data_IF_830770626148
#
_entry.id   IF_830770626148
#
_cell.length_a   1.000
_cell.length_b   1.000
_cell.length_c   1.000
_cell.angle_alpha   90.00
_cell.angle_beta   90.00
_cell.angle_gamma   90.00
#
_symmetry.space_group_name_H-M   'P 1'
#
loop_
_entity.id
_entity.type
_entity.pdbx_description
1 polymer ?
#
# COMPACT_ATOMS: atom_id res chain seq x y z
N UNK A 1 -1.06 0.21 48.37
CA UNK A 1 -2.12 -0.90 47.80
C UNK A 1 -1.48 -2.11 47.54
N UNK A 2 -1.46 -3.24 48.23
CA UNK A 2 -0.94 -4.72 48.65
C UNK A 2 -1.33 -5.24 46.38
N UNK A 3 -0.13 -5.53 46.03
CA UNK A 3 0.33 -6.08 44.75
C UNK A 3 -1.07 -7.69 44.75
N UNK A 4 -1.79 -7.89 44.24
CA UNK A 4 -2.69 -9.36 43.69
C UNK A 4 -1.88 -10.30 44.14
N UNK A 5 -0.50 -10.25 43.68
CA UNK A 5 0.05 -11.88 44.01
C UNK A 5 0.35 -11.92 45.46
N UNK A 6 0.49 -10.74 46.77
CA UNK A 6 0.77 -11.09 48.06
C UNK A 6 -1.32 -11.94 48.48
N UNK A 7 -1.83 -11.76 47.69
CA UNK A 7 -3.06 -12.54 48.22
C UNK A 7 -3.14 -13.95 47.55
N UNK A 8 -2.70 -14.34 46.72
CA UNK A 8 -2.99 -15.51 45.46
C UNK A 8 -2.13 -16.49 45.71
N UNK A 9 -0.75 -15.87 46.71
CA UNK A 9 0.30 -17.34 47.21
C UNK A 9 -0.41 -17.76 48.63
N UNK A 10 -0.97 -17.55 49.19
CA UNK A 10 -1.65 -18.23 49.85
C UNK A 10 -2.91 -19.16 49.83
N UNK A 11 -3.08 -19.53 48.41
CA UNK A 11 -4.40 -20.01 47.77
C UNK A 11 -3.32 -21.32 47.59
N UNK A 12 -4.91 -22.38 48.18
CA UNK A 12 -4.47 -23.47 48.08
C UNK A 12 -4.13 -24.14 46.54
N UNK A 13 -4.97 -23.54 45.94
CA UNK A 13 -5.43 -24.07 44.48
C UNK A 13 -3.38 -23.51 44.06
N UNK A 14 -2.89 -22.49 44.28
CA UNK A 14 -1.69 -21.35 43.81
C UNK A 14 -0.58 -22.77 43.91
N UNK A 15 -0.83 -23.19 45.45
CA UNK A 15 0.10 -24.80 45.96
C UNK A 15 0.14 -26.04 44.95
N UNK A 16 -1.25 -25.83 44.87
CA UNK A 16 -1.20 -27.44 43.98
C UNK A 16 -0.63 -27.03 42.66
N UNK A 17 -0.70 -26.00 41.64
CA UNK A 17 -0.06 -25.79 40.60
C UNK A 17 1.28 -25.79 41.12
N UNK A 18 2.01 -25.52 42.04
CA UNK A 18 3.34 -25.48 42.25
C UNK A 18 3.70 -26.63 42.67
N UNK A 19 3.20 -27.25 42.97
CA UNK A 19 3.73 -28.69 43.31
C UNK A 19 3.67 -29.55 42.11
N UNK A 20 2.44 -29.42 41.01
CA UNK A 20 2.12 -30.18 40.05
C UNK A 20 3.67 -29.67 38.83
N UNK A 21 3.79 -28.84 39.21
CA UNK A 21 5.42 -27.44 37.95
C UNK A 21 6.53 -28.76 38.43
N UNK A 22 6.86 -29.02 39.95
CA UNK A 22 8.01 -28.83 40.52
C UNK A 22 8.25 -30.69 40.51
N UNK A 23 6.75 -31.93 40.43
CA UNK A 23 7.33 -32.44 40.25
C UNK A 23 7.93 -33.15 38.36
N UNK A 24 7.95 -32.53 37.93
CA UNK A 24 8.18 -32.68 36.45
C UNK A 24 10.01 -32.79 36.43
N UNK A 25 10.07 -32.32 37.47
CA UNK A 25 12.11 -32.39 37.64
C UNK A 25 12.33 -33.43 38.10
N UNK A 26 12.77 -35.10 37.17
CA UNK A 26 13.40 -36.33 37.96
C UNK A 26 14.94 -36.17 38.21
N UNK A 27 14.94 -36.58 39.24
CA UNK A 27 16.32 -36.61 39.85
C UNK A 27 17.66 -37.64 38.50
N UNK A 28 18.41 -37.09 38.12
CA UNK A 28 19.12 -37.75 37.56
C UNK A 28 19.65 -39.28 38.02
N UNK A 29 19.49 -40.58 38.34
CA UNK A 29 20.25 -41.06 38.98
C UNK A 29 21.35 -41.53 38.18
N UNK A 30 21.89 -42.00 38.59
CA UNK A 30 23.80 -42.54 38.56
C UNK A 30 23.84 -43.22 37.48
N UNK A 31 24.71 -43.79 36.65
CA UNK A 31 25.21 -44.40 36.04
C UNK A 31 27.05 -44.44 35.76
N UNK A 32 27.75 -45.46 36.40
CA UNK A 32 28.87 -45.41 36.01
C UNK A 32 29.40 -45.92 35.05
N UNK A 33 30.70 -45.34 34.92
CA UNK A 33 31.85 -45.31 33.73
C UNK A 33 31.93 -46.76 33.31
N UNK A 34 32.32 -47.15 32.03
CA UNK A 34 33.18 -47.99 31.89
C UNK A 34 33.60 -48.23 30.23
N UNK A 35 34.72 -48.57 30.20
CA UNK A 35 36.15 -48.75 28.98
C UNK A 35 36.20 -49.24 28.25
N UNK A 36 36.44 -48.38 26.79
CA UNK A 36 36.92 -48.79 25.08
C UNK A 36 37.20 -50.40 25.37
N UNK A 37 36.46 -50.64 23.88
CA UNK A 37 37.39 -51.61 23.15
C UNK A 37 37.14 -51.44 21.69
N UNK A 38 38.67 -51.07 20.49
CA UNK A 38 39.34 -51.75 19.54
C UNK A 38 38.33 -51.61 18.13
N UNK A 39 38.93 -50.74 17.20
CA UNK A 39 39.08 -50.57 16.26
C UNK A 39 39.17 -51.76 15.26
N UNK A 40 38.17 -52.17 14.27
CA UNK A 40 38.58 -53.25 13.11
C UNK A 40 37.70 -52.68 12.27
N UNK A 41 38.13 -52.03 11.10
CA UNK A 41 37.90 -51.64 9.74
C UNK A 41 37.21 -53.13 8.89
N UNK A 42 36.49 -52.90 8.46
CA UNK A 42 35.35 -53.66 7.34
C UNK A 42 34.64 -53.19 6.93
N UNK A 43 34.74 -53.19 5.48
CA UNK A 43 34.11 -52.58 4.72
C UNK A 43 32.33 -52.59 4.81
N UNK A 44 31.51 -51.69 5.09
CA UNK A 44 30.44 -51.76 5.17
C UNK A 44 29.68 -50.65 3.84
N UNK A 45 28.60 -51.15 3.24
CA UNK A 45 28.56 -50.56 1.95
C UNK A 45 27.48 -49.59 2.91
N UNK A 46 27.75 -48.68 3.13
CA UNK A 46 26.92 -47.14 3.40
C UNK A 46 25.81 -47.51 3.06
N UNK A 47 24.59 -48.45 3.06
CA UNK A 47 23.18 -48.11 3.04
C UNK A 47 22.46 -46.78 3.59
N UNK A 48 22.68 -45.92 2.98
CA UNK A 48 22.27 -44.71 4.02
C UNK A 48 20.73 -44.65 4.28
N UNK A 49 20.63 -45.37 5.51
CA UNK A 49 19.54 -45.42 6.28
C UNK A 49 19.46 -43.89 6.37
N UNK A 50 18.60 -43.36 6.07
CA UNK A 50 18.45 -42.09 5.89
C UNK A 50 18.03 -41.51 7.69
N UNK A 51 18.43 -41.03 8.43
CA UNK A 51 17.65 -40.89 9.97
C UNK A 51 16.92 -40.77 9.66
N UNK A 52 15.74 -41.08 9.84
CA UNK A 52 14.14 -40.22 10.51
C UNK A 52 14.49 -38.94 10.71
N UNK A 53 13.66 -38.01 10.17
CA UNK A 53 13.68 -36.39 10.54
C UNK A 53 13.01 -36.56 11.83
N UNK A 54 14.31 -36.06 12.47
CA UNK A 54 14.09 -35.89 13.70
C UNK A 54 13.09 -34.59 14.09
N UNK A 55 12.28 -34.93 15.54
CA UNK A 55 11.29 -34.44 16.04
C UNK A 55 10.90 -32.69 15.72
N UNK A 56 12.39 -31.98 15.25
CA UNK A 56 12.66 -30.66 15.09
C UNK A 56 11.76 -30.35 13.59
N UNK A 57 12.62 -31.13 12.60
CA UNK A 57 12.29 -31.37 11.08
C UNK A 57 11.09 -31.48 10.80
N UNK A 58 10.64 -32.59 11.29
CA UNK A 58 9.07 -32.98 11.43
C UNK A 58 8.22 -31.77 11.57
N UNK A 59 8.63 -30.43 12.91
CA UNK A 59 7.66 -29.75 13.43
C UNK A 59 8.07 -28.69 12.49
N UNK A 60 8.88 -28.35 11.75
CA UNK A 60 9.60 -27.08 10.74
C UNK A 60 8.94 -27.25 9.69
N UNK A 61 9.20 -28.53 9.05
CA UNK A 61 7.94 -29.15 8.09
C UNK A 61 6.17 -28.97 7.89
N UNK A 62 6.02 -29.46 9.20
CA UNK A 62 4.79 -28.73 9.58
C UNK A 62 4.45 -27.43 9.36
N UNK A 63 4.99 -26.58 10.71
CA UNK A 63 4.51 -25.56 10.42
C UNK A 63 4.77 -24.70 8.85
N UNK A 64 5.99 -25.43 8.32
CA UNK A 64 5.95 -24.25 6.85
C UNK A 64 4.29 -24.82 6.13
N UNK A 65 4.13 -26.06 5.66
CA UNK A 65 2.41 -26.39 5.26
C UNK A 65 1.51 -26.07 5.89
N UNK A 66 1.23 -25.47 7.29
CA UNK A 66 0.51 -24.98 7.87
C UNK A 66 0.61 -23.30 6.82
N UNK A 67 1.46 -22.86 7.45
CA UNK A 67 2.27 -21.33 7.02
C UNK A 67 1.49 -20.89 5.32
N UNK A 68 2.02 -22.30 4.06
CA UNK A 68 1.31 -22.32 2.96
C UNK A 68 0.04 -22.73 2.97
N UNK A 69 -0.48 -23.23 3.85
CA UNK A 69 -1.73 -23.81 3.85
C UNK A 69 -2.77 -22.71 4.15
N UNK A 70 -2.16 -21.23 4.95
CA UNK A 70 -2.86 -19.90 5.79
C UNK A 70 -2.89 -19.33 4.48
N UNK A 71 -1.82 -19.29 2.90
CA UNK A 71 -2.88 -18.48 1.84
C UNK A 71 -4.36 -18.73 1.63
N UNK A 72 -5.51 -18.17 1.85
CA UNK A 72 -6.37 -18.13 1.09
C UNK A 72 -6.35 -17.74 -0.43
N UNK A 73 -6.36 -18.64 -1.28
CA UNK A 73 -5.75 -18.09 -2.44
C UNK A 73 -6.99 -17.37 -3.35
N UNK A 74 -8.52 -17.91 -2.99
CA UNK A 74 -9.38 -17.00 -3.73
C UNK A 74 -9.63 -15.95 -2.49
N UNK A 75 -9.26 -15.63 -1.38
CA UNK A 75 -9.14 -14.30 -0.74
C UNK A 75 -8.63 -13.29 -1.32
N UNK A 76 -7.71 -13.89 -1.43
CA UNK A 76 -6.51 -13.06 -2.03
C UNK A 76 -6.63 -12.51 -3.89
N UNK A 77 -7.32 -13.33 -4.21
CA UNK A 77 -7.42 -13.10 -5.97
C UNK A 77 -8.86 -12.00 -5.56
N UNK A 78 -9.86 -12.23 -4.85
CA UNK A 78 -11.23 -11.15 -4.27
C UNK A 78 -10.77 -10.10 -3.93
N UNK A 79 -9.54 -9.83 -3.20
CA UNK A 79 -9.04 -8.53 -2.82
C UNK A 79 -8.48 -7.91 -3.71
N UNK A 80 -7.29 -8.62 -4.78
CA UNK A 80 -6.54 -8.40 -6.01
C UNK A 80 -7.73 -8.04 -7.15
N UNK A 81 -9.02 -8.05 -7.02
CA UNK A 81 -9.98 -8.11 -8.06
C UNK A 81 -10.57 -6.30 -7.61
N UNK A 82 -10.91 -6.41 -5.76
CA UNK A 82 -11.25 -5.06 -5.80
C UNK A 82 -10.48 -3.81 -5.51
N UNK A 83 -9.16 -4.26 -5.60
CA UNK A 83 -7.86 -3.00 -5.49
C UNK A 83 -7.71 -3.01 -6.90
N UNK A 84 -7.78 -3.60 -7.65
CA UNK A 84 -7.91 -3.05 -9.49
C UNK A 84 -9.32 -2.49 -9.92
N UNK A 85 -10.11 -2.61 -9.55
CA UNK A 85 -11.67 -2.02 -9.54
C UNK A 85 -11.75 -0.71 -9.17
N UNK A 86 -11.20 -0.71 -7.81
CA UNK A 86 -10.64 0.77 -7.80
C UNK A 86 -10.00 1.34 -7.96
N UNK A 87 -8.87 1.16 -8.75
CA UNK A 87 -7.75 1.92 -9.18
C UNK A 87 -8.42 2.25 -10.74
N UNK A 88 -9.25 1.25 -11.40
CA UNK A 88 -9.95 1.78 -13.05
C UNK A 88 -10.89 2.89 -12.24
N UNK A 89 -11.90 2.59 -11.59
CA UNK A 89 -12.82 4.04 -11.05
C UNK A 89 -12.04 5.47 -11.05
N UNK A 90 -10.82 5.23 -10.18
CA UNK A 90 -9.98 6.36 -9.77
C UNK A 90 -9.38 7.02 -11.02
N UNK A 91 -9.32 6.27 -12.01
CA UNK A 91 -8.47 6.62 -12.89
C UNK A 91 -9.16 7.19 -14.10
N UNK A 92 -10.51 6.29 -14.24
CA UNK A 92 -11.74 6.99 -14.99
C UNK A 92 -12.03 8.22 -14.58
N UNK A 93 -12.48 8.37 -13.51
CA UNK A 93 -12.82 9.82 -12.78
C UNK A 93 -11.89 10.79 -13.18
N UNK A 94 -10.69 10.61 -12.35
CA UNK A 94 -9.31 11.75 -13.22
C UNK A 94 -9.75 11.64 -14.73
N UNK A 95 -9.80 11.24 -15.81
CA UNK A 95 -9.92 11.53 -16.66
C UNK A 95 -11.26 12.13 -17.45
N UNK A 96 -12.29 12.17 -16.62
CA UNK A 96 -13.14 12.41 -16.75
C UNK A 96 -13.23 14.05 -16.13
N UNK A 97 -12.77 14.07 -15.36
CA UNK A 97 -12.48 15.66 -14.48
C UNK A 97 -11.83 16.63 -15.45
N UNK A 98 -10.49 15.88 -16.19
CA UNK A 98 -9.83 16.40 -16.89
C UNK A 98 -10.35 16.66 -18.11
N UNK A 99 -11.13 15.77 -19.10
CA UNK A 99 -11.78 16.24 -19.91
C UNK A 99 -12.67 17.48 -19.70
N UNK A 100 -13.79 17.30 -18.72
CA UNK A 100 -14.36 18.70 -17.52
C UNK A 100 -13.93 19.72 -18.06
N UNK A 101 -12.88 19.90 -17.11
CA UNK A 101 -11.89 20.98 -17.09
C UNK A 101 -11.13 21.52 -18.26
N UNK A 102 -11.25 20.78 -19.40
CA UNK A 102 -10.63 21.16 -21.00
C UNK A 102 -12.13 21.25 -21.85
N UNK A 103 -13.04 21.22 -21.40
CA UNK A 103 -14.11 20.93 -22.10
C UNK A 103 -14.41 22.83 -22.00
N UNK A 104 -14.42 22.96 -20.48
CA UNK A 104 -14.88 23.95 -19.77
C UNK A 104 -13.22 25.05 -20.07
N UNK A 105 -12.61 25.21 -20.01
CA UNK A 105 -11.47 26.06 -20.70
C UNK A 105 -11.44 26.29 -22.28
N UNK A 106 -11.69 25.40 -22.89
CA UNK A 106 -12.07 25.55 -24.45
C UNK A 106 -13.31 26.16 -24.79
N UNK A 107 -14.49 25.98 -24.23
CA UNK A 107 -15.83 26.77 -24.05
C UNK A 107 -15.18 28.60 -23.76
N UNK A 108 -14.26 28.69 -22.25
CA UNK A 108 -13.94 30.14 -22.43
C UNK A 108 -13.87 30.93 -22.99
N UNK A 109 -12.38 29.93 -24.29
CA UNK A 109 -11.57 30.57 -24.97
C UNK A 109 -12.10 30.89 -26.30
N UNK A 110 -12.91 30.16 -26.65
CA UNK A 110 -14.16 30.51 -27.42
C UNK A 110 -14.93 31.63 -27.46
N UNK A 111 -15.43 31.86 -26.21
CA UNK A 111 -16.64 33.07 -25.53
C UNK A 111 -15.65 34.04 -25.59
N UNK A 112 -14.26 34.38 -24.98
CA UNK A 112 -13.29 35.05 -24.93
C UNK A 112 -12.95 35.37 -26.72
N UNK A 113 -12.94 34.60 -27.69
CA UNK A 113 -12.89 34.91 -29.25
C UNK A 113 -13.99 35.87 -29.61
N UNK A 114 -14.92 34.76 -29.13
CA UNK A 114 -16.33 35.79 -29.98
C UNK A 114 -16.73 36.87 -29.32
N UNK A 115 -16.58 37.47 -28.33
CA UNK A 115 -16.74 38.81 -26.88
C UNK A 115 -15.66 39.46 -27.96
N UNK A 116 -14.12 39.30 -28.75
CA UNK A 116 -13.12 39.70 -28.77
C UNK A 116 -13.50 40.24 -30.68
N UNK A 117 -14.16 39.64 -31.06
CA UNK A 117 -14.56 39.48 -32.25
C UNK A 117 -15.64 40.84 -32.86
N UNK A 118 -16.77 40.28 -32.04
CA UNK A 118 -17.50 41.30 -31.68
C UNK A 118 -17.47 43.28 -30.87
N UNK A 119 -16.57 43.19 -29.92
CA UNK A 119 -15.52 44.24 -29.73
C UNK A 119 -14.52 45.01 -30.81
N UNK A 120 -13.86 44.24 -31.37
CA UNK A 120 -13.41 45.11 -32.70
C UNK A 120 -13.85 45.16 -33.85
N UNK A 121 -14.78 44.54 -34.05
CA UNK A 121 -15.90 44.55 -35.61
C UNK A 121 -17.39 45.88 -35.01
N UNK A 122 -17.11 46.43 -33.92
CA UNK A 122 -18.12 46.82 -33.30
C UNK A 122 -18.35 48.88 -34.04
N UNK A 123 -18.91 49.25 -34.86
CA UNK A 123 -19.48 50.31 -35.68
C UNK A 123 -19.23 51.76 -34.68
N UNK A 124 -18.54 52.80 -34.44
CA UNK A 124 -18.72 53.91 -33.22
C UNK A 124 -19.36 54.84 -33.19
N UNK A 125 -19.44 54.82 -35.13
CA UNK A 125 -19.45 56.11 -35.63
C UNK A 125 -21.36 56.76 -35.07
N UNK A 126 -21.69 56.32 -34.87
CA UNK A 126 -23.37 56.64 -34.31
C UNK A 126 -23.48 57.02 -32.37
N UNK A 127 -21.87 56.43 -31.88
CA UNK A 127 -21.88 56.50 -30.36
C UNK A 127 -21.89 58.18 -30.47
N UNK A 128 -22.14 58.48 -28.98
CA UNK A 128 -21.87 59.83 -28.41
C UNK A 128 -19.77 59.55 -28.06
N UNK A 129 -19.56 60.69 -27.14
CA UNK A 129 -17.56 60.66 -27.64
C UNK A 129 -17.60 59.87 -26.19
N UNK A 130 -18.12 59.16 -25.07
CA UNK A 130 -17.67 59.06 -23.77
C UNK A 130 -17.56 57.53 -24.73
N UNK A 131 -19.03 57.22 -24.68
CA UNK A 131 -19.63 56.00 -25.74
C UNK A 131 -17.83 55.37 -26.27
N UNK A 132 -17.91 55.90 -27.33
CA UNK A 132 -16.78 55.92 -28.87
C UNK A 132 -14.99 55.89 -27.59
N UNK A 133 -15.06 56.82 -26.77
CA UNK A 133 -14.16 56.31 -26.10
C UNK A 133 -13.27 55.61 -25.04
N UNK A 134 -14.63 54.91 -24.32
CA UNK A 134 -14.91 53.94 -23.86
C UNK A 134 -14.50 52.47 -24.86
N UNK A 135 -14.96 52.42 -25.84
CA UNK A 135 -15.08 51.00 -26.87
C UNK A 135 -13.57 50.81 -27.41
N UNK A 136 -13.09 52.34 -27.75
CA UNK A 136 -11.97 52.41 -28.45
C UNK A 136 -10.65 52.18 -27.47
N UNK A 137 -11.00 52.17 -26.22
CA UNK A 137 -9.96 51.79 -25.20
C UNK A 137 -10.05 49.78 -25.20
N UNK A 138 -11.53 49.30 -25.36
CA UNK A 138 -11.69 48.52 -25.08
C UNK A 138 -10.37 47.59 -26.35
N UNK A 139 -10.98 48.11 -27.72
CA UNK A 139 -10.52 47.33 -28.76
C UNK A 139 -9.13 47.71 -28.89
N UNK A 140 -7.85 48.74 -28.42
CA UNK A 140 -7.18 48.85 -28.14
C UNK A 140 -6.39 47.70 -27.35
N UNK A 141 -7.04 47.21 -25.73
CA UNK A 141 -6.72 46.47 -25.46
C UNK A 141 -6.42 44.84 -25.87
N UNK A 142 -7.41 44.42 -26.40
CA UNK A 142 -7.67 43.28 -27.32
C UNK A 142 -6.36 43.15 -28.23
N UNK A 143 -6.30 44.42 -29.09
CA UNK A 143 -5.24 44.30 -29.62
C UNK A 143 -3.69 43.89 -29.01
N UNK A 144 -3.40 44.66 -28.51
CA UNK A 144 -2.38 44.99 -27.27
C UNK A 144 -2.01 43.01 -26.85
N UNK A 145 -3.19 42.71 -26.27
CA UNK A 145 -3.17 41.41 -25.81
C UNK A 145 -2.88 40.46 -26.80
N UNK A 146 -3.51 40.69 -28.17
CA UNK A 146 -3.10 40.35 -29.35
C UNK A 146 -1.71 39.80 -29.66
N UNK A 147 -1.23 41.12 -29.87
CA UNK A 147 0.14 41.31 -30.36
C UNK A 147 1.29 40.30 -29.27
N UNK A 148 0.69 39.96 -28.06
CA UNK A 148 1.65 39.61 -27.03
C UNK A 148 1.45 38.60 -27.17
N UNK A 149 0.32 37.65 -27.47
CA UNK A 149 0.07 36.78 -27.80
C UNK A 149 0.88 36.04 -28.56
N UNK A 150 1.18 36.61 -29.68
CA UNK A 150 2.08 36.48 -31.09
C UNK A 150 3.51 36.34 -30.66
N UNK A 151 4.11 37.19 -29.79
CA UNK A 151 5.76 37.68 -29.29
C UNK A 151 5.89 36.03 -28.76
N UNK A 152 5.08 35.66 -28.03
CA UNK A 152 5.10 34.45 -27.23
C UNK A 152 5.60 32.60 -27.62
N UNK A 153 5.25 33.28 -29.24
CA UNK A 153 5.01 31.48 -29.81
C UNK A 153 7.04 31.38 -30.15
N UNK A 154 7.93 32.65 -30.55
CA UNK A 154 9.24 32.50 -30.91
C UNK A 154 9.98 31.93 -30.07
N UNK A 155 9.86 30.47 -29.39
CA UNK A 155 11.16 30.21 -29.05
C UNK A 155 11.34 28.63 -28.64
#
# INVERSE_FOLDING_TARGET
MDHSWNLLRHQPKWHQHLNTLNTRRKPHDKRPSNEQSSEILGDVVEEHVERPAGKKAEKENLRKRKAQESSDAEFNTALGAMTEDRRLFMAERREWQTKVDRDRGAQLDLDKRKFDAEMMGKDLSGMNAMQQAYFRKVQKKIWEESMSDSDGISE
#
